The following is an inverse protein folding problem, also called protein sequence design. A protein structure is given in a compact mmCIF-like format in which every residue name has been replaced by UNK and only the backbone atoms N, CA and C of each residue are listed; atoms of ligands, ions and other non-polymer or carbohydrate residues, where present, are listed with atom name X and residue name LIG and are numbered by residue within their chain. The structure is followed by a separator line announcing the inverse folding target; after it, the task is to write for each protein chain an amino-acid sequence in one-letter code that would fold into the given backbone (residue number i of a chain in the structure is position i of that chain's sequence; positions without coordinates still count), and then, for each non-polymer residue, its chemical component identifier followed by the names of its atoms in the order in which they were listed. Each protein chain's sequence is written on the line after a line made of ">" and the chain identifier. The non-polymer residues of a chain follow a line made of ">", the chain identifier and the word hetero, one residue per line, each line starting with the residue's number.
data_IF_266189667096
#
_entry.id   IF_266189667096
#
_cell.length_a   1.000
_cell.length_b   1.000
_cell.length_c   1.000
_cell.angle_alpha   90.00
_cell.angle_beta   90.00
_cell.angle_gamma   90.00
#
_symmetry.space_group_name_H-M   'P 1'
#
loop_
_entity.id
_entity.type
_entity.pdbx_description
1 polymer ?
#
# COMPACT_ATOMS: atom_id res chain seq x y z
N UNK A 1 -4.75 -13.01 6.92
CA UNK A 1 -5.87 -12.77 7.50
C UNK A 1 -4.88 -11.26 7.99
N UNK A 2 -4.87 -9.99 7.51
CA UNK A 2 -4.09 -8.55 8.41
C UNK A 2 -5.58 -7.97 9.00
N UNK A 3 -4.12 -7.83 10.35
CA UNK A 3 -4.86 -7.26 11.78
C UNK A 3 -5.52 -5.98 11.51
N UNK A 4 -6.46 -5.27 12.20
CA UNK A 4 -7.42 -4.57 11.53
C UNK A 4 -6.85 -2.57 11.50
N UNK A 5 -5.86 -2.84 12.45
CA UNK A 5 -5.20 -1.40 11.85
C UNK A 5 -3.43 -1.96 11.73
N UNK A 6 -3.85 -2.83 11.19
CA UNK A 6 -2.63 -3.02 10.33
C UNK A 6 -2.18 -2.24 9.04
N UNK A 7 -0.85 -2.83 9.07
CA UNK A 7 -0.19 -1.65 7.74
C UNK A 7 0.56 -2.84 6.22
N UNK A 8 -0.14 -2.35 5.25
CA UNK A 8 0.36 -3.40 4.15
C UNK A 8 1.34 -2.24 3.09
N UNK A 9 3.02 -3.16 2.93
CA UNK A 9 3.68 -2.38 2.00
C UNK A 9 3.83 -3.31 0.92
N UNK A 10 3.35 -2.35 0.14
CA UNK A 10 3.72 -2.84 -1.66
C UNK A 10 5.22 -2.50 -2.28
N UNK A 11 5.96 -2.84 -2.76
CA UNK A 11 6.80 -2.65 -3.18
C UNK A 11 7.04 -3.11 -4.49
N UNK A 12 7.36 -2.15 -5.53
CA UNK A 12 7.50 -2.43 -7.52
C UNK A 12 8.99 -1.96 -7.77
N UNK A 13 9.48 -2.53 -8.83
CA UNK A 13 10.97 -1.38 -9.30
C UNK A 13 10.09 -0.27 -9.95
N UNK A 14 11.35 1.08 -10.15
CA UNK A 14 10.52 1.97 -10.29
C UNK A 14 11.47 2.03 -12.12
N UNK A 15 10.19 3.07 -12.89
CA UNK A 15 11.20 3.20 -14.31
C UNK A 15 12.13 3.26 -14.51
N UNK A 16 12.78 3.84 -13.28
CA UNK A 16 14.31 4.51 -13.49
C UNK A 16 15.22 3.50 -13.28
N UNK A 17 14.51 1.56 -13.07
CA UNK A 17 15.55 0.81 -12.54
C UNK A 17 15.67 -0.10 -13.79
N UNK A 18 15.32 0.64 -15.21
CA UNK A 18 15.38 -0.25 -16.25
C UNK A 18 15.10 -1.61 -16.23
N UNK A 19 14.39 -2.15 -15.29
CA UNK A 19 14.28 -3.70 -15.18
C UNK A 19 12.60 -3.23 -15.67
N UNK A 20 12.15 -4.61 -16.14
CA UNK A 20 10.49 -5.06 -16.86
C UNK A 20 9.92 -4.68 -15.68
N UNK A 21 8.93 -4.06 -15.55
CA UNK A 21 7.90 -4.39 -14.42
C UNK A 21 7.16 -3.50 -14.86
N UNK A 22 5.15 -4.61 -14.22
CA UNK A 22 4.05 -4.80 -15.25
C UNK A 22 3.62 -3.73 -13.78
N UNK A 23 4.33 -3.81 -12.69
CA UNK A 23 3.45 -3.17 -11.32
C UNK A 23 3.77 -1.31 -11.58
N UNK A 24 2.53 -1.12 -11.06
CA UNK A 24 2.84 0.63 -11.26
C UNK A 24 1.63 1.28 -9.64
N UNK A 25 2.46 2.53 -9.33
CA UNK A 25 1.37 2.80 -8.36
C UNK A 25 -0.06 3.36 -8.44
N UNK A 26 -0.25 3.28 -9.84
CA UNK A 26 -2.05 3.13 -10.18
C UNK A 26 -1.92 1.79 -9.87
N UNK A 27 -1.64 0.67 -10.35
CA UNK A 27 -2.19 -0.54 -10.25
C UNK A 27 -2.13 -0.63 -9.06
N UNK A 28 -1.37 -0.21 -8.29
CA UNK A 28 -2.12 -0.86 -6.57
C UNK A 28 -2.89 -0.48 -6.07
N UNK A 29 -2.79 1.20 -6.38
CA UNK A 29 -4.38 1.96 -5.82
C UNK A 29 -5.40 1.64 -6.79
N UNK A 30 -5.58 0.41 -7.80
CA UNK A 30 -6.63 0.43 -8.15
C UNK A 30 -7.24 -0.65 -7.97
N UNK A 31 -6.21 -2.01 -7.42
CA UNK A 31 -6.67 -3.01 -6.92
C UNK A 31 -7.09 -2.74 -4.56
N UNK A 32 -6.18 -1.79 -4.10
CA UNK A 32 -6.13 -1.53 -3.10
C UNK A 32 -7.35 -0.78 -2.22
N UNK A 33 -8.12 0.37 -3.30
CA UNK A 33 -8.97 1.53 -2.71
C UNK A 33 -10.17 0.63 -3.05
N UNK A 34 -10.57 -0.08 -3.53
CA UNK A 34 -11.63 -0.95 -3.80
C UNK A 34 -11.98 -1.89 -2.12
N UNK A 35 -11.22 -2.39 -2.35
CA UNK A 35 -10.88 -3.51 -1.34
C UNK A 35 -10.80 -2.94 0.19
N UNK A 36 -11.31 -1.67 0.20
CA UNK A 36 -11.37 -0.52 1.88
C UNK A 36 -9.93 0.01 2.01
N UNK A 37 -8.93 -0.45 1.57
CA UNK A 37 -7.02 0.04 1.96
C UNK A 37 -7.41 1.84 1.20
N UNK A 38 -6.98 2.16 2.10
CA UNK A 38 -6.06 3.81 1.59
C UNK A 38 -4.33 3.96 1.55
N UNK A 39 -4.05 4.36 0.89
CA UNK A 39 -2.32 4.94 0.32
C UNK A 39 -2.47 6.17 1.39
N UNK A 40 -1.53 5.88 2.17
CA UNK A 40 -0.83 6.68 3.18
C UNK A 40 0.40 7.35 3.17
N UNK A 41 1.27 6.56 2.20
CA UNK A 41 2.43 7.27 1.91
C UNK A 41 3.02 6.36 0.97
N UNK A 42 3.98 6.95 0.06
CA UNK A 42 4.11 7.23 -1.01
C UNK A 42 6.04 6.94 -0.58
N UNK A 43 6.96 6.17 -1.14
CA UNK A 43 8.73 6.71 -0.78
C UNK A 43 9.19 5.80 -1.90
N UNK A 44 10.35 6.01 -2.23
CA UNK A 44 11.85 5.58 -2.44
C UNK A 44 12.32 4.38 -1.63
N UNK A 45 12.31 3.10 -1.63
CA UNK A 45 13.37 2.41 -0.78
C UNK A 45 14.55 2.50 -0.96
N UNK A 46 15.02 2.02 -2.38
CA UNK A 46 16.57 2.79 -2.24
C UNK A 46 16.04 2.68 -4.00
N UNK A 47 17.46 2.87 -5.03
CA UNK A 47 18.07 3.50 -5.94
C UNK A 47 16.29 2.81 -7.00
N UNK A 48 16.34 1.49 -6.63
CA UNK A 48 15.95 0.55 -7.46
C UNK A 48 13.91 0.29 -7.43
N UNK A 49 13.62 0.54 -5.83
CA UNK A 49 12.11 0.32 -5.74
C UNK A 49 11.62 1.21 -5.03
N UNK A 50 10.03 1.80 -5.53
CA UNK A 50 9.15 2.55 -4.86
C UNK A 50 8.77 1.41 -3.93
N UNK A 51 7.95 2.22 -2.70
CA UNK A 51 6.95 1.45 -1.87
C UNK A 51 5.44 2.46 -1.73
N UNK A 52 4.88 1.70 -1.53
CA UNK A 52 3.06 2.38 -0.98
C UNK A 52 2.93 1.57 0.01
N UNK A 53 2.61 2.53 1.07
CA UNK A 53 2.18 1.94 2.49
C UNK A 53 0.39 2.03 2.07
N UNK A 54 0.14 1.47 2.50
CA UNK A 54 -1.42 1.15 2.38
C UNK A 54 -1.91 0.76 4.31
N UNK A 55 -3.28 1.14 4.64
CA UNK A 55 -3.80 1.10 5.33
C UNK A 55 -5.21 0.93 5.73
N UNK A 56 -5.97 -0.14 6.19
CA UNK A 56 -7.41 -0.39 6.36
C UNK A 56 -7.69 1.53 6.84
N UNK A 57 -8.82 1.35 5.87
CA UNK A 57 -9.72 3.21 6.13
C UNK A 57 -10.15 3.10 7.52
N UNK A 58 -10.15 4.05 8.34
CA UNK A 58 -10.24 4.35 9.40
C UNK A 58 -11.96 3.89 9.77
N UNK A 59 -12.83 4.21 9.15
CA UNK A 59 -13.79 4.08 9.26
C UNK A 59 -14.34 2.56 8.91
N UNK A 60 -13.54 1.93 8.29
CA UNK A 60 -13.93 0.10 7.88
C UNK A 60 -13.37 -0.24 9.35
N UNK A 61 -12.22 0.04 9.91
CA UNK A 61 -11.91 -0.61 11.55
C UNK A 61 -12.88 -0.56 12.47
N UNK A 62 -12.76 -1.74 12.79
CA UNK A 62 -13.11 -2.48 14.24
C UNK A 62 -13.12 -1.20 15.54
N UNK A 63 -13.93 -0.40 15.89
CA UNK A 63 -13.96 0.28 16.77
C UNK A 63 -13.57 -0.46 18.14
N UNK A 64 -12.36 -0.66 17.96
CA UNK A 64 -11.30 -1.20 19.18
C UNK A 64 -12.34 -0.15 20.97
N UNK A 65 -13.34 -0.84 21.16
CA UNK A 65 -13.79 -0.65 22.34
C UNK A 65 -13.01 -1.49 23.38
N UNK A 66 -11.84 -0.60 23.49
CA UNK A 66 -11.22 -0.65 24.81
C UNK A 66 -11.64 -0.47 26.16
N UNK A 67 -12.47 -1.82 26.88
CA UNK A 67 -12.62 -1.90 28.09
C UNK A 67 -11.78 -1.94 29.56
#
# INVERSE_FOLDING_TARGET
>A
KVVDSGTVWVSWPKKSAGVPFDVTEDMVRAVALPVGFVDVKVCAIDETWSGLKLMVRRTNRKLTTTK
#
